data_IF_599223845124
#
_entry.id   IF_599223845124
#
_cell.length_a   1.000
_cell.length_b   1.000
_cell.length_c   1.000
_cell.angle_alpha   90.00
_cell.angle_beta   90.00
_cell.angle_gamma   90.00
#
_symmetry.space_group_name_H-M   'P 1'
#
loop_
_entity.id
_entity.type
_entity.pdbx_description
1 polymer ?
#
# COMPACT_ATOMS: atom_id res chain seq x y z
N UNK A 1 -7.67 -7.52 7.51
CA UNK A 1 -8.09 -6.63 8.78
C UNK A 1 -6.76 -6.29 8.38
N UNK A 2 -6.98 -5.05 7.98
CA UNK A 2 -5.74 -3.78 8.17
C UNK A 2 -5.64 -3.19 9.75
N UNK A 3 -4.45 -3.32 9.95
CA UNK A 3 -4.22 -2.34 10.99
C UNK A 3 -3.38 -1.51 10.43
N UNK A 4 -3.66 -0.06 11.58
CA UNK A 4 -3.00 1.17 11.39
C UNK A 4 -1.70 1.34 12.14
N UNK A 5 -0.73 1.71 11.26
CA UNK A 5 1.07 1.72 12.02
C UNK A 5 1.06 3.18 11.78
N UNK A 6 2.07 3.92 12.49
CA UNK A 6 2.36 5.50 12.47
C UNK A 6 2.86 5.64 11.12
N UNK A 7 2.70 6.76 10.44
CA UNK A 7 2.78 7.79 9.64
C UNK A 7 4.33 6.93 9.25
N UNK A 8 5.13 7.53 10.02
CA UNK A 8 6.71 7.58 10.36
C UNK A 8 7.07 6.31 10.11
N UNK A 9 6.56 5.28 11.05
CA UNK A 9 6.81 3.81 10.65
C UNK A 9 6.62 3.33 8.67
N UNK A 10 5.52 3.75 8.92
CA UNK A 10 5.05 2.93 7.33
C UNK A 10 6.15 3.66 6.24
N UNK A 11 6.71 5.19 6.44
CA UNK A 11 7.71 5.71 5.31
C UNK A 11 8.74 4.72 5.38
N UNK A 12 9.27 4.24 6.75
CA UNK A 12 10.33 3.65 6.65
C UNK A 12 10.65 2.22 5.95
N UNK A 13 9.15 1.63 6.87
CA UNK A 13 8.86 0.15 6.17
C UNK A 13 8.94 -0.01 4.38
N UNK A 14 8.04 0.84 3.72
CA UNK A 14 7.92 1.32 2.71
C UNK A 14 9.21 1.61 1.49
N UNK A 15 9.60 2.44 2.22
CA UNK A 15 11.18 2.63 1.74
C UNK A 15 11.12 4.17 1.24
N UNK A 16 10.00 4.89 0.84
CA UNK A 16 9.48 5.56 0.33
C UNK A 16 8.91 6.86 0.97
N UNK A 17 9.33 8.63 0.80
CA UNK A 17 8.44 9.69 1.25
C UNK A 17 6.81 9.45 0.63
N UNK A 18 5.91 9.77 1.69
CA UNK A 18 4.39 10.05 1.35
C UNK A 18 4.36 10.99 0.07
N UNK A 19 3.93 10.42 -1.17
CA UNK A 19 3.21 11.22 -2.21
C UNK A 19 1.66 12.06 -1.93
N UNK A 20 1.96 13.05 -2.32
CA UNK A 20 0.99 14.20 -2.27
C UNK A 20 -0.33 13.61 -2.99
N UNK A 21 -0.44 12.82 -4.02
CA UNK A 21 -1.69 12.20 -3.88
C UNK A 21 -1.43 10.49 -4.57
N UNK A 22 -0.41 9.82 -4.53
CA UNK A 22 -0.10 8.31 -4.76
C UNK A 22 -0.36 7.55 -3.54
N UNK A 23 -0.93 6.60 -3.47
CA UNK A 23 -0.80 5.63 -2.82
C UNK A 23 0.79 4.62 -3.11
N UNK A 24 1.55 4.49 -1.92
CA UNK A 24 2.74 3.55 -1.75
C UNK A 24 2.14 2.47 -1.20
N UNK A 25 3.32 1.20 -1.82
CA UNK A 25 3.41 0.10 -1.12
C UNK A 25 4.75 -0.63 -0.77
N UNK A 26 4.67 -1.44 0.16
CA UNK A 26 5.85 -2.81 -0.37
C UNK A 26 5.31 -3.85 0.25
N UNK A 27 4.94 -5.01 -0.49
CA UNK A 27 4.99 -6.39 0.40
C UNK A 27 6.33 -7.12 0.85
N UNK A 28 6.41 -7.16 2.38
CA UNK A 28 7.80 -6.94 2.53
C UNK A 28 7.63 -8.98 2.88
N UNK A 29 8.48 -9.65 2.23
CA UNK A 29 8.78 -11.26 1.91
C UNK A 29 8.83 -12.02 2.80
N UNK A 30 9.47 -11.44 4.21
CA UNK A 30 10.14 -12.35 5.47
C UNK A 30 9.26 -11.60 6.40
N UNK A 31 7.97 -11.10 6.19
CA UNK A 31 6.82 -10.42 7.18
C UNK A 31 5.76 -11.23 6.51
N UNK A 32 5.56 -11.69 5.71
CA UNK A 32 4.62 -12.12 4.97
C UNK A 32 3.49 -10.59 5.23
N UNK A 33 3.69 -9.86 4.76
CA UNK A 33 3.13 -8.89 5.08
C UNK A 33 3.14 -7.65 4.01
N UNK A 34 2.05 -6.97 3.82
CA UNK A 34 2.03 -6.18 2.86
C UNK A 34 1.45 -4.67 3.96
N UNK A 35 2.64 -3.94 3.43
CA UNK A 35 2.28 -2.41 3.76
C UNK A 35 1.81 -1.66 3.03
N UNK A 36 0.55 -0.59 3.37
CA UNK A 36 -0.27 0.84 2.56
C UNK A 36 0.70 1.68 3.00
N UNK A 37 1.28 2.47 2.23
CA UNK A 37 1.40 4.21 2.47
C UNK A 37 0.00 5.32 1.33
N UNK A 38 -0.33 5.68 2.54
CA UNK A 38 -1.41 6.48 1.79
C UNK A 38 -0.75 7.66 1.78
N UNK A 39 -1.26 8.47 0.45
CA UNK A 39 -0.85 9.85 0.25
C UNK A 39 -1.59 11.17 1.17
N UNK A 40 -0.42 11.96 1.02
CA UNK A 40 -1.04 13.02 1.81
C UNK A 40 -2.54 13.88 1.77
N UNK A 41 -3.10 13.41 0.89
CA UNK A 41 -4.41 14.30 0.03
C UNK A 41 -5.13 13.15 1.14
N UNK A 42 -4.88 11.71 0.93
CA UNK A 42 -5.84 10.93 1.65
C UNK A 42 -6.12 11.09 3.50
N UNK A 43 -4.52 11.28 4.51
CA UNK A 43 -4.89 11.54 5.47
C UNK A 43 -5.74 12.81 5.49
N UNK A 44 -4.97 13.89 4.60
CA UNK A 44 -5.85 15.17 4.32
C UNK A 44 -7.37 15.54 4.48
N UNK A 45 -7.84 14.11 3.53
CA UNK A 45 -9.34 14.15 3.86
C UNK A 45 -10.03 13.45 5.20
N UNK A 46 -9.50 13.05 6.02
CA UNK A 46 -9.96 13.00 7.03
C UNK A 46 -10.90 11.78 7.82
N UNK A 47 -10.69 10.92 6.27
CA UNK A 47 -11.20 9.18 6.26
C UNK A 47 -10.62 8.65 6.94
N UNK A 48 -11.54 7.73 7.81
CA UNK A 48 -10.94 6.75 8.29
C UNK A 48 -10.22 5.75 7.07
N UNK A 49 -8.68 5.80 7.72
CA UNK A 49 -7.91 5.02 6.59
C UNK A 49 -8.20 3.33 6.60
N UNK A 50 -8.85 2.50 7.48
CA UNK A 50 -9.45 1.36 7.41
C UNK A 50 -10.54 1.25 6.21
N UNK A 51 -11.14 2.60 6.04
CA UNK A 51 -12.15 2.92 4.90
C UNK A 51 -11.73 3.35 3.64
N UNK A 52 -10.57 3.66 3.21
CA UNK A 52 -9.75 3.69 1.88
C UNK A 52 -9.85 2.50 1.31
N UNK A 53 -10.20 2.40 0.13
CA UNK A 53 -10.50 1.55 -1.02
C UNK A 53 -9.30 0.40 -1.35
N UNK A 54 -7.79 1.09 -0.95
CA UNK A 54 -6.44 0.44 -1.00
C UNK A 54 -6.68 -0.33 0.35
N UNK A 55 -7.30 -0.25 1.41
CA UNK A 55 -7.28 -0.43 2.53
C UNK A 55 -8.09 -2.51 2.78
N UNK A 56 -9.12 -1.64 1.96
CA UNK A 56 -10.03 -2.67 1.54
C UNK A 56 -9.82 -3.65 0.42
N UNK A 57 -9.43 -2.96 0.17
CA UNK A 57 -8.40 -4.27 -1.25
C UNK A 57 -7.38 -5.36 -0.91
N UNK A 58 -6.62 -4.22 0.47
CA UNK A 58 -5.54 -5.45 1.29
C UNK A 58 -6.22 -6.17 2.14
N UNK A 59 -7.44 -5.92 2.95
CA UNK A 59 -7.86 -6.81 3.78
C UNK A 59 -8.67 -8.21 2.60
N UNK A 60 -8.85 -8.15 1.71
CA UNK A 60 -9.14 -9.42 0.36
C UNK A 60 -7.46 -10.08 0.53
N UNK A 61 -6.73 -9.98 0.91
CA UNK A 61 -4.66 -9.88 0.66
C UNK A 61 -4.73 -9.79 -0.73
N UNK A 62 -3.44 -10.53 -0.95
CA UNK A 62 -2.62 -10.31 -2.48
C UNK A 62 -2.90 -11.31 -3.31
N UNK A 63 -2.76 -10.52 -4.55
CA UNK A 63 -2.75 -12.07 -5.53
C UNK A 63 -0.86 -12.13 -5.81
N UNK A 64 -0.47 -13.30 -5.78
CA UNK A 64 0.78 -13.39 -5.55
C UNK A 64 1.59 -13.62 -7.20
N UNK A 65 0.45 -13.88 -7.87
CA UNK A 65 0.66 -13.70 -9.50
C UNK A 65 1.15 -12.17 -9.77
N UNK A 66 0.55 -11.16 -9.36
CA UNK A 66 0.98 -10.07 -9.54
C UNK A 66 1.80 -9.48 -8.84
N UNK A 67 2.15 -9.70 -7.97
CA UNK A 67 2.94 -9.71 -6.97
C UNK A 67 4.64 -10.12 -6.89
N UNK A 68 4.60 -10.79 -7.15
CA UNK A 68 5.70 -11.98 -6.95
C UNK A 68 7.14 -11.24 -7.28
N UNK A 69 7.09 -10.47 -8.59
CA UNK A 69 8.44 -9.81 -8.93
C UNK A 69 8.61 -8.53 -8.13
N UNK A 70 7.36 -8.15 -7.71
CA UNK A 70 7.58 -6.92 -6.59
C UNK A 70 7.66 -6.74 -5.24
N UNK A 71 8.04 -8.34 -4.72
CA UNK A 71 8.21 -8.05 -3.32
C UNK A 71 9.34 -7.40 -2.90
N UNK A 72 9.46 -6.73 -1.80
CA UNK A 72 10.42 -5.74 -1.59
C UNK A 72 10.43 -4.72 -2.13
N UNK A 73 10.29 -4.15 -3.02
CA UNK A 73 10.43 -3.47 -3.81
C UNK A 73 9.16 -1.79 -2.97
N UNK A 74 9.40 -1.08 -3.20
CA UNK A 74 8.38 0.05 -3.01
C UNK A 74 7.71 0.26 -4.53
N UNK A 75 6.34 0.35 -4.48
CA UNK A 75 5.49 0.39 -5.70
C UNK A 75 4.56 1.52 -5.05
N UNK A 76 3.83 1.52 -6.57
CA UNK A 76 2.81 2.40 -6.64
C UNK A 76 1.59 1.74 -6.54
N UNK A 77 0.93 1.58 -5.94
CA UNK A 77 -0.70 0.66 -5.73
C UNK A 77 -1.53 1.17 -6.67
N UNK A 78 -2.27 0.19 -7.12
CA UNK A 78 -3.53 0.37 -8.21
C UNK A 78 -4.78 -0.54 -7.22
N UNK A 79 -5.94 -0.15 -7.30
CA UNK A 79 -6.98 -1.17 -7.32
C UNK A 79 -7.29 -1.21 -8.54
N UNK A 80 -7.50 -2.60 -9.20
CA UNK A 80 -7.99 -3.40 -10.29
C UNK A 80 -9.69 -2.97 -10.41
N UNK A 81 -10.11 -3.21 -11.77
CA UNK A 81 -11.46 -2.76 -11.44
C UNK A 81 -12.01 -4.27 -11.12
N UNK A 82 -11.72 -5.16 -10.63
CA UNK A 82 -12.15 -6.56 -9.90
C UNK A 82 -11.76 -6.72 -8.47
N UNK A 83 -11.50 -4.95 -7.87
CA UNK A 83 -11.04 -4.90 -6.77
C UNK A 83 -9.66 -5.13 -5.89
N UNK A 84 -8.88 -5.77 -6.72
CA UNK A 84 -7.59 -6.30 -6.24
C UNK A 84 -6.47 -5.73 -5.86
N UNK A 85 -6.17 -5.81 -5.02
CA UNK A 85 -4.61 -4.69 -4.75
C UNK A 85 -3.62 -4.95 -6.06
N UNK A 86 -2.76 -4.01 -6.61
CA UNK A 86 -1.50 -4.34 -7.50
C UNK A 86 -1.04 -3.57 -7.69
N UNK A 87 0.12 -3.61 -7.86
CA UNK A 87 1.36 -2.95 -8.18
C UNK A 87 1.33 -2.59 -9.52
N UNK A 88 1.82 -1.29 -9.65
CA UNK A 88 1.66 -0.64 -10.64
C UNK A 88 3.65 -0.57 -11.60
N UNK A 89 4.55 0.23 -10.43
CA UNK A 89 5.68 0.40 -11.05
C UNK A 89 6.31 0.63 -9.77
N UNK A 90 7.85 1.14 -9.43
CA UNK A 90 8.77 1.45 -8.57
C UNK A 90 8.51 2.55 -8.14
N UNK A 91 8.79 2.83 -7.36
CA UNK A 91 8.29 4.58 -6.96
C UNK A 91 10.04 5.05 -6.25
N UNK A 92 10.73 5.90 -7.19
CA UNK A 92 11.70 6.36 -6.55
C UNK A 92 11.59 7.71 -5.67
#
# INVERSE_FOLDING_TARGET
MTRLEPAELTERIVGVPRHPTIHAGRAVSTEERVYILHSSECIDSGIDLRECRFSIALDEGIDMDLWERWQDHPVQLAVLLDGRLAPLSVTR
#
